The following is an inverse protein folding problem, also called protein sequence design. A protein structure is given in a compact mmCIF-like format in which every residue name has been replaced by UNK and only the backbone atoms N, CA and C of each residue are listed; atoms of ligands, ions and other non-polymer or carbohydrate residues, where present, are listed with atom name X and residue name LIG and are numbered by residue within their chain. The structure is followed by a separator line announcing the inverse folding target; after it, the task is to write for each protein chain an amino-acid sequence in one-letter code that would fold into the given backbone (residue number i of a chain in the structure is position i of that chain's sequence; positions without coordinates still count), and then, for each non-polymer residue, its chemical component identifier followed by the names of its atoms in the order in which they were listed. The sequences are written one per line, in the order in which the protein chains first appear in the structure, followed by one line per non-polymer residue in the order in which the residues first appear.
data_IF_699266475263
#
_entry.id   IF_699266475263
#
_cell.length_a   1.000
_cell.length_b   1.000
_cell.length_c   1.000
_cell.angle_alpha   90.00
_cell.angle_beta   90.00
_cell.angle_gamma   90.00
#
_symmetry.space_group_name_H-M   'P 1'
#
loop_
_entity.id
_entity.type
_entity.pdbx_description
1 polymer ?
#
# COMPACT_ATOMS: atom_id res chain seq x y z
N UNK A 1 -12.24 16.23 7.91
CA UNK A 1 -11.96 15.91 7.30
C UNK A 1 -11.19 14.54 7.56
N UNK A 2 -11.61 13.51 7.38
CA UNK A 2 -11.07 12.54 7.76
C UNK A 2 -9.88 12.42 6.95
N UNK A 3 -8.84 11.28 7.51
CA UNK A 3 -7.58 10.75 7.10
C UNK A 3 -8.23 9.45 6.21
N UNK A 4 -7.52 8.75 5.91
CA UNK A 4 -7.95 7.67 5.28
C UNK A 4 -7.18 6.70 6.37
N UNK A 5 -8.02 5.65 6.77
CA UNK A 5 -7.86 5.03 7.57
C UNK A 5 -7.29 3.14 7.20
N UNK A 6 -5.96 3.07 7.62
CA UNK A 6 -6.14 1.74 7.16
C UNK A 6 -6.76 0.27 7.94
N UNK A 7 -7.88 -0.40 7.45
CA UNK A 7 -8.64 -0.90 7.97
C UNK A 7 -8.12 -2.07 7.83
N UNK A 8 -8.30 -3.19 9.12
CA UNK A 8 -7.80 -4.56 9.02
C UNK A 8 -9.51 -5.00 8.27
N UNK A 9 -8.86 -5.67 6.95
CA UNK A 9 -9.96 -6.66 6.28
C UNK A 9 -9.76 -7.50 5.71
N UNK A 10 -10.73 -8.53 5.36
CA UNK A 10 -9.92 -9.68 4.46
C UNK A 10 -8.84 -9.27 3.70
N UNK A 11 -7.94 -10.06 3.56
CA UNK A 11 -7.13 -10.16 2.21
C UNK A 11 -7.66 -10.05 0.93
N UNK A 12 -7.08 -9.32 0.10
CA UNK A 12 -7.82 -9.05 -1.30
C UNK A 12 -6.76 -9.80 -1.87
N UNK A 13 -5.45 -9.96 -1.51
CA UNK A 13 -4.69 -11.01 -2.46
C UNK A 13 -4.49 -12.12 -1.73
N UNK A 14 -4.49 -13.31 -2.32
CA UNK A 14 -4.06 -14.76 -1.69
C UNK A 14 -3.67 -15.31 -2.87
N UNK A 15 -2.81 -16.53 -2.24
CA UNK A 15 -2.18 -17.43 -3.08
C UNK A 15 -0.59 -17.16 -3.08
N UNK A 16 -0.13 -17.52 -3.82
CA UNK A 16 1.62 -17.43 -3.85
C UNK A 16 2.39 -16.33 -3.64
N UNK A 17 3.22 -16.52 -2.69
CA UNK A 17 4.19 -15.02 -2.15
C UNK A 17 5.25 -15.52 -2.90
N UNK A 18 6.10 -14.10 -2.59
CA UNK A 18 7.19 -14.62 -3.45
C UNK A 18 7.99 -12.94 -2.34
N UNK A 19 9.09 -13.55 -2.17
CA UNK A 19 9.78 -12.32 -1.34
C UNK A 19 10.32 -11.17 -2.51
N UNK A 20 10.75 -10.00 -1.92
CA UNK A 20 11.50 -9.21 -2.81
C UNK A 20 10.99 -8.14 -1.99
N UNK A 21 12.84 -7.30 -2.72
CA UNK A 21 13.61 -6.29 -1.42
C UNK A 21 12.93 -4.84 -1.63
N UNK A 22 13.33 -3.97 -1.06
CA UNK A 22 12.66 -2.97 -0.96
C UNK A 22 13.37 -1.69 -0.06
N UNK A 23 14.03 -0.61 -0.65
CA UNK A 23 14.60 0.41 0.14
C UNK A 23 13.97 1.40 0.82
N UNK A 24 13.76 1.31 1.82
CA UNK A 24 12.97 2.35 2.38
C UNK A 24 13.77 3.31 3.88
N UNK A 25 13.17 4.59 3.86
CA UNK A 25 14.10 5.82 4.10
C UNK A 25 14.02 5.39 5.86
N UNK A 26 15.01 5.33 6.87
CA UNK A 26 15.36 4.97 8.06
C UNK A 26 13.52 5.54 9.02
N UNK A 27 13.04 6.83 8.71
CA UNK A 27 11.99 7.79 9.73
C UNK A 27 10.96 6.43 8.65
N UNK A 28 10.92 6.23 7.86
CA UNK A 28 9.97 5.51 7.51
C UNK A 28 9.44 4.30 7.95
N UNK A 29 11.06 3.03 8.62
CA UNK A 29 10.79 2.01 8.63
C UNK A 29 10.38 2.47 9.97
N UNK A 30 10.78 3.42 10.51
CA UNK A 30 10.64 3.33 12.21
C UNK A 30 9.39 3.92 12.16
N UNK A 31 8.30 4.28 11.46
CA UNK A 31 7.12 4.34 11.11
C UNK A 31 6.31 3.48 11.60
N UNK A 32 6.80 2.59 10.57
CA UNK A 32 6.21 1.48 10.34
C UNK A 32 6.17 0.39 11.26
N UNK A 33 7.46 0.27 12.28
CA UNK A 33 7.66 -0.21 13.29
C UNK A 33 6.33 0.06 14.85
N UNK A 34 6.55 1.16 14.55
CA UNK A 34 5.41 2.04 15.63
C UNK A 34 4.52 1.16 15.57
N UNK A 35 3.98 1.45 14.35
CA UNK A 35 2.24 1.18 14.41
C UNK A 35 2.12 -0.09 14.14
N UNK A 36 3.51 -0.83 13.76
CA UNK A 36 3.18 -2.53 14.34
C UNK A 36 3.46 -3.10 15.77
N UNK A 37 3.97 -1.95 16.00
CA UNK A 37 3.86 -2.00 18.07
C UNK A 37 2.95 -1.76 18.64
N UNK A 38 1.87 -0.76 18.53
CA UNK A 38 1.08 -0.27 18.55
C UNK A 38 -0.42 -1.18 18.48
N UNK A 39 -0.19 -1.82 17.10
CA UNK A 39 -1.36 -2.79 16.73
C UNK A 39 -1.09 -4.18 16.79
N UNK A 40 0.14 -4.32 17.95
CA UNK A 40 0.05 -6.01 17.96
C UNK A 40 0.64 -7.16 16.48
N UNK A 41 0.80 -6.20 15.63
CA UNK A 41 1.41 -6.70 14.29
C UNK A 41 2.92 -6.89 14.19
N UNK A 42 3.25 -8.05 13.15
CA UNK A 42 4.37 -8.05 12.28
C UNK A 42 4.93 -6.65 11.42
N UNK A 43 6.04 -5.89 11.52
CA UNK A 43 6.40 -5.73 10.63
C UNK A 43 6.27 -5.35 9.14
N UNK A 44 5.98 -7.23 8.58
CA UNK A 44 5.58 -7.40 7.37
C UNK A 44 3.83 -7.26 7.45
N UNK A 45 3.36 -7.86 8.25
CA UNK A 45 2.27 -7.31 8.67
C UNK A 45 1.98 -6.20 7.65
N UNK A 46 2.25 -4.93 8.40
CA UNK A 46 1.75 -3.69 8.18
C UNK A 46 2.40 -3.12 6.89
N UNK A 47 3.25 -3.65 6.38
CA UNK A 47 4.18 -3.57 5.09
C UNK A 47 3.15 -3.87 4.27
N UNK A 48 2.58 -5.19 4.00
CA UNK A 48 1.78 -5.43 3.25
C UNK A 48 0.55 -5.44 3.45
N UNK A 49 0.01 -4.58 4.54
CA UNK A 49 -1.64 -3.91 4.77
C UNK A 49 -1.31 -2.53 3.77
N UNK A 50 -0.11 -2.45 4.11
CA UNK A 50 0.44 -1.15 3.53
C UNK A 50 0.40 -0.69 1.91
N UNK A 51 0.90 -1.88 1.19
CA UNK A 51 0.93 -2.33 0.05
C UNK A 51 -0.18 -2.28 -0.97
N UNK A 52 -1.04 -3.19 0.01
CA UNK A 52 -2.91 -3.22 -0.54
C UNK A 52 -3.55 -1.84 -0.59
N UNK A 53 -3.24 -1.02 0.50
CA UNK A 53 -4.04 0.21 0.82
C UNK A 53 -3.54 0.97 -0.67
N UNK A 54 -2.28 1.05 -0.72
CA UNK A 54 -1.73 1.97 -1.68
C UNK A 54 -2.09 1.20 -3.11
N UNK A 55 -2.36 0.35 -3.35
CA UNK A 55 -2.46 -0.37 -4.78
C UNK A 55 -3.63 -0.05 -5.38
N UNK A 56 -4.42 0.05 -4.01
CA UNK A 56 -6.04 0.15 -4.26
C UNK A 56 -6.38 1.43 -4.97
N UNK A 57 -5.55 2.81 -4.21
CA UNK A 57 -5.55 3.93 -4.24
C UNK A 57 -4.89 4.19 -6.07
N UNK A 58 -4.09 3.71 -5.74
CA UNK A 58 -3.33 3.87 -7.46
C UNK A 58 -3.84 3.24 -8.66
N UNK A 59 -4.99 1.99 -8.28
CA UNK A 59 -5.86 1.71 -9.51
C UNK A 59 -6.37 2.62 -9.79
N UNK A 60 -7.29 3.31 -8.55
CA UNK A 60 -8.26 4.35 -8.66
C UNK A 60 -7.64 5.47 -9.80
N UNK A 61 -6.42 5.71 -9.19
CA UNK A 61 -5.94 6.68 -10.16
C UNK A 61 -5.59 6.41 -11.21
N UNK A 62 -4.77 5.32 -12.14
CA UNK A 62 -4.82 5.10 -13.03
C UNK A 62 -6.07 4.94 -13.96
N UNK A 63 -6.82 4.78 -13.71
CA UNK A 63 -8.79 4.72 -14.15
C UNK A 63 -8.94 6.39 -14.34
N UNK A 64 -8.68 6.89 -13.49
CA UNK A 64 -9.15 8.61 -13.75
C UNK A 64 -8.25 8.93 -14.90
N UNK A 65 -6.64 8.42 -14.84
CA UNK A 65 -5.84 8.64 -16.01
C UNK A 65 -6.17 8.56 -17.14
N UNK A 66 -6.38 7.19 -17.22
CA UNK A 66 -6.45 6.98 -18.81
C UNK A 66 -8.15 7.21 -18.94
N UNK A 67 -8.85 7.60 -18.44
CA UNK A 67 -10.12 8.20 -18.87
C UNK A 67 -10.05 9.03 -19.33
N UNK A 68 -8.60 10.42 -19.06
CA UNK A 68 -8.87 11.54 -19.03
C UNK A 68 -7.69 11.64 -20.41
N UNK A 69 -6.86 11.06 -20.54
CA UNK A 69 -5.92 10.76 -21.26
C UNK A 69 -6.37 10.40 -22.53
N UNK A 70 -6.73 10.20 -23.12
CA UNK A 70 -6.71 9.76 -24.28
C UNK A 70 -5.87 9.49 -24.68
N UNK A 71 -5.36 9.40 -25.38
CA UNK A 71 -4.44 8.81 -25.81
C UNK A 71 -3.57 9.13 -25.48
N UNK A 72 -2.59 9.20 -25.25
CA UNK A 72 -1.94 9.20 -24.36
C UNK A 72 -0.93 9.04 -24.68
N UNK A 73 -0.05 9.32 -24.41
CA UNK A 73 0.81 8.82 -24.31
C UNK A 73 1.40 8.56 -22.77
N UNK A 74 2.02 8.41 -22.94
CA UNK A 74 2.01 7.75 -22.05
C UNK A 74 3.33 7.85 -22.00
N UNK A 75 3.47 7.89 -21.35
CA UNK A 75 4.74 7.19 -21.28
C UNK A 75 4.96 7.23 -20.36
#
# INVERSE_FOLDING_TARGET
MERPILRISPKRYSGETTIVSIRLAKDQLKDIDAVANVTGRTRNEIMTMSLEFALEHMEIAMKEREEQKNGGNQV
#
